data_IF_050136048240
#
_entry.id   IF_050136048240
#
_cell.length_a   1.000
_cell.length_b   1.000
_cell.length_c   1.000
_cell.angle_alpha   90.00
_cell.angle_beta   90.00
_cell.angle_gamma   90.00
#
_symmetry.space_group_name_H-M   'P 1'
#
loop_
_entity.id
_entity.type
_entity.pdbx_description
1 polymer ?
#
# COMPACT_ATOMS: atom_id res chain seq x y z
N UNK A 1 -3.99 -18.74 -6.70
CA UNK A 1 -4.84 -18.81 -6.64
C UNK A 1 -6.09 -19.66 -5.82
N UNK A 2 -6.17 -20.88 -6.95
CA UNK A 2 -6.89 -21.62 -6.20
C UNK A 2 -6.48 -22.55 -4.65
N UNK A 3 -5.25 -22.92 -4.96
CA UNK A 3 -5.01 -23.10 -3.80
C UNK A 3 -5.33 -22.37 -2.61
N UNK A 4 -4.99 -21.33 -2.83
CA UNK A 4 -5.55 -20.26 -1.27
C UNK A 4 -6.98 -19.92 -1.45
N UNK A 5 -7.65 -20.28 -2.33
CA UNK A 5 -8.99 -20.57 -2.60
C UNK A 5 -9.54 -21.77 -1.31
N UNK A 6 -8.93 -22.52 -1.94
CA UNK A 6 -9.42 -24.17 -1.57
C UNK A 6 -9.28 -23.81 0.46
N UNK A 7 -7.91 -23.84 0.83
CA UNK A 7 -7.69 -23.60 1.98
C UNK A 7 -8.21 -22.54 3.08
N UNK A 8 -8.98 -21.33 2.56
CA UNK A 8 -9.08 -20.25 3.41
C UNK A 8 -10.32 -20.05 2.83
N UNK A 9 -11.21 -20.20 1.93
CA UNK A 9 -12.46 -20.17 2.07
C UNK A 9 -12.58 -18.73 1.19
N UNK A 10 -11.65 -18.17 0.78
CA UNK A 10 -11.94 -16.69 0.37
C UNK A 10 -12.36 -16.70 -1.15
N UNK A 11 -13.12 -16.01 -1.81
CA UNK A 11 -13.75 -16.06 -3.08
C UNK A 11 -12.59 -15.87 -3.86
N UNK A 12 -12.33 -16.22 -5.59
CA UNK A 12 -11.64 -15.87 -6.16
C UNK A 12 -11.60 -14.84 -6.77
N UNK A 13 -12.64 -13.75 -7.21
CA UNK A 13 -12.83 -12.57 -7.52
C UNK A 13 -12.36 -11.89 -6.42
N UNK A 14 -12.65 -11.98 -5.37
CA UNK A 14 -12.00 -11.27 -4.70
C UNK A 14 -10.30 -11.04 -4.30
N UNK A 15 -10.07 -12.54 -4.51
CA UNK A 15 -7.97 -12.31 -4.75
C UNK A 15 -7.93 -12.29 -6.00
N UNK A 16 -8.36 -11.70 -6.66
CA UNK A 16 -7.89 -11.26 -8.15
C UNK A 16 -8.21 -9.87 -8.18
N UNK A 17 -8.80 -9.18 -7.33
CA UNK A 17 -9.06 -7.59 -7.26
C UNK A 17 -8.33 -7.07 -7.38
N UNK A 18 -6.55 -7.30 -6.42
CA UNK A 18 -5.18 -6.62 -6.36
C UNK A 18 -4.97 -6.97 -7.91
N UNK A 19 -4.90 -7.61 -8.55
CA UNK A 19 -4.27 -8.06 -9.41
C UNK A 19 -4.44 -6.91 -10.54
N UNK A 20 -5.69 -6.32 -10.83
CA UNK A 20 -6.00 -4.88 -11.30
C UNK A 20 -5.41 -4.00 -11.05
N UNK A 21 -4.56 -3.07 -11.71
CA UNK A 21 -4.15 -2.28 -11.32
C UNK A 21 -5.32 -0.76 -10.95
N UNK A 22 -6.02 -0.70 -11.81
CA UNK A 22 -7.38 0.27 -11.06
C UNK A 22 -8.03 -0.12 -10.59
N UNK A 23 -8.09 -1.21 -9.24
CA UNK A 23 -8.55 -1.34 -8.87
C UNK A 23 -8.91 -0.21 -7.06
N UNK A 24 -9.84 0.05 -6.43
CA UNK A 24 -9.77 0.91 -5.69
C UNK A 24 -10.07 0.58 -4.13
N UNK A 25 -8.91 1.16 -3.43
CA UNK A 25 -8.72 1.33 -2.01
C UNK A 25 -10.07 1.10 -1.08
N UNK A 26 -10.51 0.06 -0.91
CA UNK A 26 -11.77 -0.41 0.00
C UNK A 26 -11.58 -0.76 1.19
N UNK A 27 -12.83 -0.92 2.40
CA UNK A 27 -13.00 -1.95 3.10
C UNK A 27 -13.79 -2.81 3.11
N UNK A 28 -14.22 -3.79 3.13
CA UNK A 28 -15.61 -4.77 2.85
C UNK A 28 -15.26 -6.19 3.57
N UNK A 29 -16.40 -6.26 4.38
CA UNK A 29 -16.76 -7.61 5.26
C UNK A 29 -17.46 -8.44 4.10
N UNK A 30 -16.73 -9.80 4.11
CA UNK A 30 -17.93 -10.90 3.89
C UNK A 30 -17.14 -12.17 4.30
N UNK A 31 -18.85 -12.31 4.96
CA UNK A 31 -19.27 -13.78 6.25
C UNK A 31 -18.18 -13.45 7.55
N UNK A 32 -16.91 -14.29 7.51
CA UNK A 32 -15.97 -14.13 8.49
C UNK A 32 -14.34 -13.07 8.08
N UNK A 33 -14.84 -12.70 6.78
CA UNK A 33 -13.68 -12.72 6.18
C UNK A 33 -13.68 -10.93 6.29
N UNK A 34 -12.46 -10.37 6.54
CA UNK A 34 -12.53 -8.81 6.28
C UNK A 34 -11.58 -8.51 5.31
N UNK A 35 -11.88 -7.83 3.96
CA UNK A 35 -10.89 -7.51 2.94
C UNK A 35 -10.37 -6.25 3.13
N UNK A 36 -9.38 -5.72 3.10
CA UNK A 36 -8.90 -4.50 2.77
C UNK A 36 -7.97 -4.50 1.68
N UNK A 37 -8.79 -3.41 0.83
CA UNK A 37 -7.36 -3.31 0.15
C UNK A 37 -6.95 -1.47 0.07
N UNK A 38 -6.01 -1.61 -0.33
CA UNK A 38 -4.98 -0.02 -0.48
C UNK A 38 -4.00 -0.19 -1.35
N UNK A 39 -3.82 1.24 -1.57
CA UNK A 39 -2.37 1.26 -2.52
C UNK A 39 -1.14 1.49 -2.06
N UNK A 40 -0.34 1.30 -2.25
CA UNK A 40 0.63 1.14 -1.72
C UNK A 40 1.93 1.66 -3.13
N UNK A 41 2.63 2.53 -2.77
CA UNK A 41 3.63 3.60 -3.77
C UNK A 41 4.87 2.62 -4.67
N UNK A 42 4.74 2.14 -5.69
CA UNK A 42 5.81 1.21 -6.52
C UNK A 42 6.46 2.44 -7.80
N UNK A 43 7.26 1.74 -8.45
CA UNK A 43 7.88 2.07 -9.90
C UNK A 43 7.58 1.08 -10.78
N UNK A 44 7.18 1.85 -11.61
CA UNK A 44 6.83 1.20 -12.70
C UNK A 44 8.09 0.83 -13.77
N UNK A 45 7.95 -0.10 -14.86
CA UNK A 45 9.22 0.21 -15.66
C UNK A 45 10.13 1.04 -16.38
N UNK A 46 9.36 1.99 -16.31
CA UNK A 46 10.16 3.38 -16.78
C UNK A 46 10.34 4.04 -15.51
N UNK A 47 10.95 3.77 -14.60
CA UNK A 47 11.37 4.24 -13.21
C UNK A 47 10.39 5.72 -12.86
N UNK A 48 8.93 5.51 -13.62
CA UNK A 48 8.28 6.91 -12.54
C UNK A 48 7.05 6.15 -11.53
N UNK A 49 7.14 6.72 -10.37
CA UNK A 49 6.16 6.48 -9.49
C UNK A 49 4.76 6.52 -9.37
N UNK A 50 4.59 5.54 -9.34
CA UNK A 50 2.96 5.08 -9.29
C UNK A 50 2.62 4.67 -8.03
N UNK A 51 1.36 3.65 -8.33
CA UNK A 51 0.23 3.32 -6.76
C UNK A 51 0.04 1.90 -7.36
N UNK A 52 0.32 0.82 -6.64
CA UNK A 52 -0.46 -0.32 -6.99
C UNK A 52 -1.42 -0.85 -5.94
N UNK A 53 -2.56 -1.91 -5.89
CA UNK A 53 -2.91 -2.59 -5.23
C UNK A 53 -2.46 -3.16 -4.43
N UNK A 54 -2.68 -3.42 -2.67
CA UNK A 54 -2.66 -4.61 -2.16
C UNK A 54 -3.54 -5.23 -1.26
N UNK A 55 -3.98 -6.18 -1.77
CA UNK A 55 -5.84 -7.02 -1.17
C UNK A 55 -4.60 -7.33 0.22
N UNK A 56 -5.40 -7.34 1.43
CA UNK A 56 -5.34 -8.07 2.93
C UNK A 56 -6.69 -8.71 3.47
N UNK A 57 -6.51 -9.79 3.37
CA UNK A 57 -7.66 -10.84 3.60
C UNK A 57 -7.82 -11.40 4.94
N UNK A 58 -8.51 -10.87 5.82
CA UNK A 58 -8.12 -11.47 7.29
C UNK A 58 -9.18 -12.50 7.44
N UNK A 59 -9.30 -13.70 7.99
CA UNK A 59 -9.99 -15.01 7.98
C UNK A 59 -10.05 -15.15 9.93
N UNK A 60 -10.91 -16.20 10.16
CA UNK A 60 -10.63 -17.05 11.46
C UNK A 60 -9.50 -17.62 11.59
N UNK A 61 -8.78 -18.60 10.52
CA UNK A 61 -7.87 -19.08 10.54
C UNK A 61 -6.38 -18.47 9.71
N UNK A 62 -6.66 -17.40 9.11
CA UNK A 62 -5.32 -17.12 8.29
C UNK A 62 -5.30 -15.95 7.77
N UNK A 63 -4.38 -14.88 7.86
CA UNK A 63 -4.45 -13.94 7.00
C UNK A 63 -3.54 -14.01 5.84
N UNK A 64 -4.06 -13.49 4.58
CA UNK A 64 -3.86 -13.59 3.02
C UNK A 64 -3.17 -12.40 2.68
N UNK A 65 -2.33 -11.65 1.97
CA UNK A 65 -2.21 -10.75 1.26
C UNK A 65 -1.76 -11.34 -0.28
N UNK A 66 -2.30 -10.21 -1.44
CA UNK A 66 -1.75 -10.11 -3.03
C UNK A 66 -2.05 -8.87 -3.39
N UNK A 67 -0.79 -9.09 -4.30
CA UNK A 67 0.10 -8.06 -4.68
C UNK A 67 0.03 -8.13 -6.11
N UNK A 68 -0.22 -7.14 -7.27
CA UNK A 68 1.16 -7.43 -8.48
C UNK A 68 2.77 -7.80 -8.40
N UNK A 69 2.82 -7.37 -7.38
CA UNK A 69 4.59 -7.48 -7.28
C UNK A 69 5.19 -7.74 -5.99
N UNK A 70 6.08 -8.10 -6.16
CA UNK A 70 7.29 -8.21 -4.66
C UNK A 70 7.15 -6.66 -4.03
N UNK A 71 6.45 -6.05 -3.11
CA UNK A 71 6.85 -4.81 -2.65
C UNK A 71 7.69 -4.78 -1.17
N UNK A 72 8.61 -3.66 -1.11
CA UNK A 72 9.39 -3.83 0.58
C UNK A 72 8.40 -3.55 1.54
N UNK A 73 7.34 -3.07 1.03
CA UNK A 73 6.28 -3.22 2.48
C UNK A 73 6.22 -4.27 2.99
N UNK A 74 5.76 -5.87 1.98
CA UNK A 74 6.01 -6.97 2.61
C UNK A 74 7.28 -8.18 2.80
N UNK A 75 7.99 -7.78 1.91
CA UNK A 75 9.30 -8.00 2.07
C UNK A 75 9.81 -7.85 3.32
N UNK A 76 9.37 -6.99 4.26
CA UNK A 76 9.96 -6.80 5.27
C UNK A 76 9.56 -7.56 6.27
N UNK A 77 8.39 -8.62 6.49
CA UNK A 77 7.87 -9.01 7.06
C UNK A 77 8.09 -10.23 6.74
N UNK A 78 8.61 -11.16 5.70
CA UNK A 78 9.11 -12.37 4.83
C UNK A 78 10.37 -11.90 5.33
N UNK A 79 11.20 -11.31 5.47
CA UNK A 79 12.94 -11.56 6.00
C UNK A 79 12.89 -11.09 7.40
N UNK A 80 11.73 -11.09 8.44
CA UNK A 80 12.09 -11.15 9.75
C UNK A 80 12.35 -10.07 10.22
N UNK A 81 12.45 -8.73 9.41
CA UNK A 81 12.69 -7.40 9.74
C UNK A 81 11.36 -6.78 10.38
N UNK A 82 10.70 -7.03 10.80
CA UNK A 82 9.27 -6.46 11.55
C UNK A 82 9.67 -6.82 13.18
N UNK A 83 9.33 -6.03 14.03
CA UNK A 83 9.46 -6.04 15.45
C UNK A 83 8.33 -6.15 16.18
N UNK A 84 8.45 -7.32 16.92
CA UNK A 84 6.77 -7.35 17.37
C UNK A 84 5.96 -8.35 16.11
N UNK A 85 6.48 -8.57 15.75
CA UNK A 85 5.39 -9.41 14.63
C UNK A 85 5.09 -10.44 14.80
N UNK A 86 4.13 -11.00 15.08
CA UNK A 86 3.10 -12.26 15.38
C UNK A 86 2.36 -12.32 14.62
N UNK A 87 1.98 -13.98 13.81
CA UNK A 87 1.04 -13.90 12.97
C UNK A 87 -0.19 -14.07 13.65
N UNK A 88 -0.31 -14.42 14.63
CA UNK A 88 -1.60 -14.47 15.71
C UNK A 88 -2.65 -13.31 15.95
N UNK A 89 -1.73 -12.64 16.08
CA UNK A 89 -2.25 -10.78 16.10
C UNK A 89 -2.30 -10.05 14.41
N UNK A 90 -3.68 -10.68 14.06
CA UNK A 90 -3.69 -10.21 12.51
C UNK A 90 -4.14 -8.90 12.65
N UNK A 91 -4.64 -8.18 13.73
CA UNK A 91 -5.24 -6.95 13.49
C UNK A 91 -3.32 -6.37 13.64
N UNK A 92 -2.82 -6.56 14.40
CA UNK A 92 -1.50 -5.62 14.23
C UNK A 92 -0.74 -6.22 13.22
N UNK A 93 -0.55 -7.02 12.73
CA UNK A 93 -0.35 -7.17 11.32
C UNK A 93 -0.76 -6.43 10.55
N UNK A 94 -1.81 -6.05 10.13
CA UNK A 94 -2.50 -5.45 8.97
C UNK A 94 -2.21 -3.53 9.68
N UNK A 95 -1.80 -3.22 10.74
CA UNK A 95 -1.53 -2.16 10.95
C UNK A 95 -0.03 -1.72 10.97
N UNK A 96 0.21 -2.90 11.09
CA UNK A 96 1.78 -2.75 10.59
C UNK A 96 2.14 -2.46 9.33
N UNK A 97 1.59 -3.60 8.61
CA UNK A 97 1.82 -3.24 6.88
C UNK A 97 1.28 -1.95 6.43
N UNK A 98 0.20 -1.14 6.98
CA UNK A 98 -0.34 0.09 7.11
C UNK A 98 0.34 1.51 7.26
N UNK A 99 1.42 0.88 8.72
CA UNK A 99 2.44 2.07 9.18
C UNK A 99 3.77 1.97 7.87
N UNK A 100 3.59 0.80 7.60
CA UNK A 100 4.74 0.53 6.62
C UNK A 100 4.58 1.20 5.19
N UNK A 101 3.60 0.99 4.87
CA UNK A 101 3.15 1.81 3.48
C UNK A 101 2.83 3.14 3.84
N UNK A 102 2.63 3.49 4.57
CA UNK A 102 2.58 5.19 5.17
C UNK A 102 4.12 5.64 5.14
N UNK A 103 5.46 4.73 5.34
CA UNK A 103 6.43 5.01 6.10
C UNK A 103 7.08 4.78 4.18
N UNK A 104 7.22 4.05 3.59
CA UNK A 104 7.17 4.34 1.83
C UNK A 104 6.84 5.23 1.39
N UNK A 105 5.66 5.57 1.80
CA UNK A 105 5.21 6.95 0.72
C UNK A 105 6.05 7.75 1.21
N UNK A 106 6.42 8.21 2.29
CA UNK A 106 7.26 9.53 3.09
C UNK A 106 8.57 9.32 2.35
N UNK A 107 8.98 8.02 2.46
CA UNK A 107 10.77 7.64 1.51
C UNK A 107 10.36 8.20 0.11
N UNK A 108 9.54 7.64 -0.54
CA UNK A 108 9.19 7.87 -2.31
C UNK A 108 9.00 10.02 -2.24
N UNK A 109 8.10 10.17 -1.82
CA UNK A 109 8.63 11.80 -1.58
C UNK A 109 9.84 12.36 -1.05
N UNK A 110 10.14 12.21 -0.30
CA UNK A 110 11.60 12.64 0.12
C UNK A 110 12.25 12.38 -1.42
N UNK A 111 12.94 11.30 -1.84
CA UNK A 111 13.22 11.49 -3.29
C UNK A 111 12.61 11.79 -4.64
N UNK A 112 11.34 12.23 -4.32
CA UNK A 112 10.75 13.46 -5.76
C UNK A 112 10.71 14.47 -5.14
N UNK A 113 10.95 15.01 -4.03
CA UNK A 113 11.63 16.26 -3.77
C UNK A 113 12.89 16.56 -4.57
N UNK A 114 13.33 15.75 -3.65
CA UNK A 114 14.99 15.90 -4.24
C UNK A 114 15.50 15.91 -5.83
N UNK A 115 14.78 14.79 -6.52
CA UNK A 115 14.89 15.61 -7.41
C UNK A 115 13.85 16.54 -8.50
N UNK A 116 12.93 16.83 -7.80
CA UNK A 116 12.43 18.07 -8.16
C UNK A 116 13.71 18.99 -8.04
N UNK A 117 14.36 19.59 -7.15
CA UNK A 117 14.81 20.57 -6.63
C UNK A 117 16.32 20.69 -7.87
N UNK A 118 16.65 19.10 -7.89
CA UNK A 118 18.10 19.10 -8.72
C UNK A 118 17.64 18.75 -10.69
N UNK A 119 16.00 19.35 -11.32
CA UNK A 119 15.36 19.42 -12.22
C UNK A 119 15.39 20.71 -12.08
N UNK A 120 15.28 21.34 -11.37
CA UNK A 120 14.74 23.22 -11.47
C UNK A 120 16.34 23.69 -11.31
N UNK A 121 17.14 23.10 -10.71
CA UNK A 121 18.56 24.19 -10.87
C UNK A 121 19.16 23.86 -12.40
N UNK A 122 19.01 22.76 -12.84
CA UNK A 122 19.34 22.71 -14.73
C UNK A 122 18.35 23.17 -15.24
N UNK A 123 16.88 23.13 -14.69
CA UNK A 123 15.63 24.03 -16.17
C UNK A 123 16.64 25.98 -15.95
N UNK A 124 17.27 26.06 -15.12
CA UNK A 124 17.76 27.65 -14.06
C UNK A 124 18.52 27.58 -15.12
N UNK A 125 19.92 26.69 -15.71
CA UNK A 125 20.78 27.01 -16.30
C UNK A 125 20.46 26.48 -18.25
N UNK A 126 19.63 25.72 -18.46
CA UNK A 126 19.80 25.01 -19.77
C UNK A 126 18.45 25.43 -20.91
N UNK A 127 17.19 25.82 -19.96
CA UNK A 127 15.68 25.92 -20.48
C UNK A 127 15.77 25.00 -21.51
N UNK A 128 15.90 23.61 -21.13
CA UNK A 128 15.75 22.51 -22.32
C UNK A 128 14.01 21.77 -21.91
N UNK A 129 13.55 21.44 -23.02
CA UNK A 129 12.18 21.04 -23.15
C UNK A 129 12.13 19.80 -22.01
N UNK A 130 13.18 19.24 -22.03
CA UNK A 130 13.42 17.79 -21.10
C UNK A 130 13.02 17.60 -19.82
N UNK A 131 13.90 18.76 -19.21
CA UNK A 131 13.83 18.91 -17.51
C UNK A 131 12.07 19.06 -17.58
N UNK A 132 11.32 20.30 -18.51
CA UNK A 132 10.30 20.34 -18.35
C UNK A 132 8.91 19.06 -18.25
N UNK A 133 9.78 18.24 -18.96
CA UNK A 133 9.09 17.05 -19.40
C UNK A 133 8.76 15.89 -18.09
N UNK A 134 10.50 16.07 -17.22
CA UNK A 134 10.64 15.04 -16.17
C UNK A 134 9.29 15.56 -14.80
N UNK A 135 9.68 17.19 -14.77
CA UNK A 135 8.56 17.90 -13.82
C UNK A 135 7.30 17.33 -14.22
N UNK A 136 7.20 17.61 -15.14
CA UNK A 136 5.37 16.98 -15.25
C UNK A 136 4.92 15.75 -14.83
N UNK A 137 6.16 14.82 -15.13
CA UNK A 137 6.22 13.17 -14.76
C UNK A 137 6.32 13.19 -13.39
N UNK A 138 6.77 13.92 -12.55
CA UNK A 138 7.11 13.90 -10.75
C UNK A 138 5.55 14.46 -10.52
N UNK A 139 5.13 15.10 -11.06
CA UNK A 139 3.80 16.40 -10.98
C UNK A 139 2.75 15.18 -11.07
N UNK A 140 2.52 14.21 -11.93
CA UNK A 140 1.54 13.25 -12.01
C UNK A 140 1.50 11.81 -11.14
N UNK A 141 3.20 11.70 -10.87
CA UNK A 141 2.92 10.87 -9.18
C UNK A 141 2.82 11.65 -8.28
N UNK A 142 2.79 13.29 -8.22
CA UNK A 142 2.36 13.58 -6.91
C UNK A 142 1.12 13.36 -6.29
N UNK A 143 0.56 13.20 -7.76
CA UNK A 143 -1.45 13.12 -7.96
C UNK A 143 -1.57 11.68 -7.69
N UNK A 144 -1.06 10.99 -8.21
CA UNK A 144 -1.35 9.91 -8.00
C UNK A 144 -1.54 9.11 -5.92
N UNK A 145 -0.14 9.61 -5.70
CA UNK A 145 0.12 9.76 -4.57
C UNK A 145 -0.57 10.22 -3.42
N UNK A 146 -1.30 11.69 -3.91
CA UNK A 146 -2.51 12.21 -3.02
C UNK A 146 -3.46 11.43 -2.91
N UNK A 147 -4.10 11.25 -4.10
CA UNK A 147 -5.26 10.26 -4.31
C UNK A 147 -5.25 9.01 -3.49
N UNK A 148 -4.19 7.51 -3.44
CA UNK A 148 -4.35 7.00 -2.54
C UNK A 148 -4.16 7.05 -1.20
N UNK A 149 -3.10 7.75 -1.04
CA UNK A 149 -3.32 8.29 0.64
C UNK A 149 -4.50 9.05 0.84
N UNK A 150 -5.50 9.47 0.42
CA UNK A 150 -6.37 10.21 0.92
C UNK A 150 -7.61 8.87 0.97
N UNK A 151 -7.77 8.01 -0.12
CA UNK A 151 -8.37 6.69 -0.14
C UNK A 151 -7.78 5.55 0.70
N UNK A 152 -6.74 5.60 1.06
CA UNK A 152 -6.08 4.77 2.24
C UNK A 152 -6.24 5.12 3.81
N UNK A 153 -6.57 6.54 3.77
CA UNK A 153 -7.13 6.79 4.66
C UNK A 153 -8.59 6.53 5.42
N UNK A 154 -9.62 6.83 4.55
CA UNK A 154 -10.76 6.51 4.18
C UNK A 154 -10.71 4.95 5.00
N UNK A 155 -10.04 4.01 4.29
CA UNK A 155 -10.21 2.72 4.42
C UNK A 155 -9.58 2.74 6.43
N UNK A 156 -8.53 3.26 6.62
CA UNK A 156 -7.84 2.88 8.11
C UNK A 156 -8.97 3.89 8.98
N UNK A 157 -9.71 4.63 8.04
CA UNK A 157 -10.68 5.47 9.58
C UNK A 157 -11.96 4.69 9.67
N UNK A 158 -12.35 3.65 8.59
CA UNK A 158 -13.64 2.35 8.77
C UNK A 158 -12.64 0.99 9.16
N UNK A 159 -11.58 0.65 8.88
CA UNK A 159 -10.81 -0.04 9.81
C UNK A 159 -11.02 -0.28 11.37
N UNK A 160 -10.75 0.77 11.53
CA UNK A 160 -10.90 1.51 13.05
C UNK A 160 -12.17 1.64 13.49
N UNK A 161 -13.18 1.64 12.81
CA UNK A 161 -14.86 1.56 13.70
C UNK A 161 -15.33 0.21 13.16
N UNK A 162 -14.76 -1.01 12.84
CA UNK A 162 -15.15 -1.95 12.49
C UNK A 162 -14.65 -3.18 13.58
N UNK A 163 -16.15 -3.36 14.34
CA UNK A 163 -15.80 -4.37 15.33
C UNK A 163 -15.38 -5.15 15.50
N UNK A 164 -15.24 -6.47 14.83
CA UNK A 164 -14.72 -6.99 13.70
C UNK A 164 -12.96 -6.90 14.18
N UNK A 165 -12.60 -5.80 13.93
CA UNK A 165 -11.00 -5.33 14.70
C UNK A 165 -10.76 -5.13 15.80
N UNK A 166 -10.33 -6.28 16.42
CA UNK A 166 -9.61 -6.44 17.70
C UNK A 166 -8.62 -5.63 17.72
N UNK A 167 -8.37 -4.24 18.20
CA UNK A 167 -7.81 -3.53 18.54
C UNK A 167 -6.89 -4.19 20.01
N UNK A 168 -5.24 -3.97 19.94
CA UNK A 168 -4.52 -4.30 21.22
C UNK A 168 -3.69 -3.18 21.61
N UNK A 169 -3.79 -2.82 22.97
CA UNK A 169 -3.20 -1.46 23.54
C UNK A 169 -2.06 -1.45 22.95
N UNK A 170 -1.14 -2.09 22.60
CA UNK A 170 0.43 -1.53 21.71
C UNK A 170 -0.23 -1.42 20.56
N UNK A 171 -1.30 -1.18 19.91
CA UNK A 171 -1.52 -0.94 18.41
C UNK A 171 -1.59 0.72 18.30
N UNK A 172 -2.00 1.64 19.39
CA UNK A 172 -2.06 3.24 19.34
C UNK A 172 -0.43 3.45 18.71
N UNK A 173 0.55 2.85 19.04
CA UNK A 173 1.60 3.19 18.54
C UNK A 173 1.77 3.33 17.17
N UNK A 174 1.25 2.32 16.28
CA UNK A 174 1.30 2.69 15.12
C UNK A 174 0.07 3.07 14.35
N UNK A 175 -0.89 4.06 15.24
CA UNK A 175 -1.68 4.55 14.13
C UNK A 175 -1.61 6.35 14.68
#
# INVERSE_FOLDING_TARGET
LQTVVRETGIDIDDLRAPLDDEERSRIEQEGDCVIVLVDIPSLDEKDRYVTIPLGIYMTKQAIVTVCLEETPVLKAFMNNRVREFYTFKKTRFVFQILYRNATSYLRYLRIIDRKSEQIEEKLHISQKNKELIELLELEKSLVYFTTSLRSNETVLEKLLRTEKVKKYPEDDELL
#
